data_IF_716163591594
#
_entry.id   IF_716163591594
#
_cell.length_a   1.000
_cell.length_b   1.000
_cell.length_c   1.000
_cell.angle_alpha   90.00
_cell.angle_beta   90.00
_cell.angle_gamma   90.00
#
_symmetry.space_group_name_H-M   'P 1'
#
loop_
_entity.id
_entity.type
_entity.pdbx_description
1 polymer ?
#
# COMPACT_ATOMS: atom_id res chain seq x y z
N UNK A 1 1.55 6.23 9.86
CA UNK A 1 0.99 6.66 8.77
C UNK A 1 1.18 5.27 7.88
N UNK A 2 0.18 4.96 7.49
CA UNK A 2 0.07 3.94 6.25
C UNK A 2 0.50 3.97 4.89
N UNK A 3 -0.20 4.94 4.86
CA UNK A 3 -0.14 5.65 3.02
C UNK A 3 -0.43 7.24 2.97
N UNK A 4 0.31 7.50 1.48
CA UNK A 4 0.06 8.79 1.39
C UNK A 4 -0.07 9.16 0.10
N UNK A 5 -0.63 10.16 -0.31
CA UNK A 5 -1.16 10.67 -1.92
C UNK A 5 0.42 11.69 -1.91
N UNK A 6 1.19 11.19 -1.84
CA UNK A 6 2.38 11.84 -2.78
C UNK A 6 2.65 12.84 -3.76
N UNK A 7 1.67 12.79 -4.94
CA UNK A 7 1.68 13.80 -5.81
C UNK A 7 -0.04 13.50 -5.82
N UNK A 8 -0.79 14.38 -7.05
CA UNK A 8 -1.94 14.11 -7.74
C UNK A 8 -1.76 12.50 -8.40
N UNK A 9 -2.59 11.54 -8.05
CA UNK A 9 -2.92 10.95 -8.77
C UNK A 9 -1.69 9.50 -8.25
N UNK A 10 -1.13 9.33 -7.69
CA UNK A 10 0.25 8.92 -6.95
C UNK A 10 0.25 8.49 -5.55
N UNK A 11 -0.21 7.68 -5.12
CA UNK A 11 -0.65 7.20 -3.70
C UNK A 11 0.76 6.42 -3.47
N UNK A 12 1.41 6.52 -2.30
CA UNK A 12 2.42 5.66 -1.36
C UNK A 12 1.75 5.26 -0.47
N UNK A 13 1.93 3.76 -0.66
CA UNK A 13 1.12 2.96 0.23
C UNK A 13 2.34 1.90 0.98
N UNK A 14 2.03 2.04 2.19
CA UNK A 14 3.46 1.00 3.19
C UNK A 14 3.51 -0.69 3.40
N UNK A 15 4.11 -1.25 2.75
CA UNK A 15 4.10 -2.90 2.35
C UNK A 15 5.33 -3.00 3.08
N UNK A 16 5.10 -4.62 3.56
CA UNK A 16 6.36 -5.63 3.71
C UNK A 16 7.06 -5.88 1.87
N UNK A 17 8.29 -6.18 2.59
CA UNK A 17 9.00 -6.41 1.34
C UNK A 17 8.38 -7.42 0.22
N UNK A 18 8.01 -8.57 0.90
CA UNK A 18 7.10 -9.84 0.17
C UNK A 18 5.98 -9.22 -0.59
N UNK A 19 5.10 -8.51 0.12
CA UNK A 19 4.06 -8.32 -0.23
C UNK A 19 4.00 -6.69 -1.42
N UNK A 20 5.19 -6.13 -1.31
CA UNK A 20 5.52 -4.99 -2.51
C UNK A 20 5.92 -5.47 -3.52
N UNK A 21 6.55 -6.85 -3.55
CA UNK A 21 6.93 -7.35 -4.24
C UNK A 21 5.76 -8.20 -5.22
N UNK A 22 4.67 -8.76 -4.68
CA UNK A 22 4.18 -9.64 -5.04
C UNK A 22 2.87 -8.58 -5.53
N UNK A 23 2.70 -7.24 -5.14
CA UNK A 23 2.16 -6.31 -5.82
C UNK A 23 2.30 -5.91 -7.03
N UNK A 24 3.38 -5.64 -7.32
CA UNK A 24 4.29 -4.85 -8.28
C UNK A 24 4.08 -5.26 -9.67
N UNK A 25 3.30 -4.21 -10.55
CA UNK A 25 3.27 -4.10 -11.82
C UNK A 25 1.93 -4.00 -12.18
N UNK A 26 1.90 -3.42 -13.80
CA UNK A 26 0.76 -2.57 -14.39
C UNK A 26 0.72 -1.26 -13.60
N UNK A 27 -0.68 -0.85 -12.71
CA UNK A 27 -0.25 0.52 -11.94
C UNK A 27 0.98 0.44 -10.90
N UNK A 28 1.03 -0.50 -10.23
CA UNK A 28 1.89 -0.30 -9.52
C UNK A 28 3.51 -0.55 -9.10
N UNK A 29 4.19 0.48 -8.66
CA UNK A 29 5.64 0.06 -8.67
C UNK A 29 6.05 0.11 -7.49
N UNK A 30 7.37 -0.87 -7.33
CA UNK A 30 8.30 -0.57 -5.87
C UNK A 30 8.69 0.89 -5.35
N UNK A 31 8.38 1.07 -4.03
CA UNK A 31 8.79 2.15 -3.11
C UNK A 31 9.98 2.09 -2.72
N UNK A 32 11.22 2.52 -3.11
CA UNK A 32 12.33 2.32 -2.15
C UNK A 32 12.63 3.74 -1.47
N UNK A 33 13.16 3.43 0.19
CA UNK A 33 13.42 4.41 0.83
C UNK A 33 14.96 4.25 1.27
N UNK A 34 15.87 5.35 0.23
CA UNK A 34 16.78 5.11 0.50
C UNK A 34 17.33 3.36 -0.36
N UNK A 35 18.44 2.57 0.64
CA UNK A 35 18.50 0.99 0.11
C UNK A 35 17.64 0.12 0.51
N UNK A 36 16.45 0.46 1.21
CA UNK A 36 15.03 -0.25 1.75
C UNK A 36 13.97 -0.07 0.90
N UNK A 37 13.05 -1.39 0.91
CA UNK A 37 12.18 -1.73 0.48
C UNK A 37 10.88 -1.32 0.76
N UNK A 38 10.08 0.16 1.01
CA UNK A 38 9.29 1.14 1.98
C UNK A 38 7.94 0.42 1.38
N UNK A 39 7.32 0.17 0.76
CA UNK A 39 6.21 -0.43 -0.02
C UNK A 39 6.06 -0.18 -1.69
N UNK A 40 4.88 0.68 -1.99
CA UNK A 40 4.70 0.70 -3.15
C UNK A 40 3.98 1.65 -3.56
N UNK A 41 4.55 2.61 -4.76
CA UNK A 41 3.57 3.71 -5.53
C UNK A 41 2.28 3.12 -6.77
N UNK A 42 1.13 3.75 -6.32
CA UNK A 42 0.18 3.59 -7.48
C UNK A 42 -0.12 4.81 -7.84
N UNK A 43 -0.10 3.98 -9.31
CA UNK A 43 -0.64 5.67 -10.27
C UNK A 43 -2.19 4.88 -10.18
N UNK A 44 -2.65 6.22 -9.34
CA UNK A 44 -4.41 6.29 -9.31
C UNK A 44 -5.47 6.35 -10.18
N UNK A 45 -4.44 6.54 -11.57
CA UNK A 45 -5.22 6.77 -13.14
C UNK A 45 -5.32 5.59 -13.87
N UNK A 46 -4.82 4.89 -13.22
CA UNK A 46 -4.10 3.16 -14.07
C UNK A 46 -5.02 2.23 -13.00
N UNK A 47 -4.92 2.01 -11.85
CA UNK A 47 -5.48 1.66 -10.92
C UNK A 47 -6.89 0.99 -10.93
N UNK A 48 -7.19 -0.08 -10.75
CA UNK A 48 -8.47 -0.33 -9.91
C UNK A 48 -9.04 -0.02 -8.69
N UNK A 49 -9.82 0.24 -8.33
CA UNK A 49 -10.16 0.77 -7.30
C UNK A 49 -10.36 -0.60 -6.13
N UNK A 50 -10.91 -1.67 -6.88
CA UNK A 50 -10.30 -3.19 -6.10
C UNK A 50 -9.32 -3.13 -5.47
N UNK A 51 -8.48 -3.07 -6.16
CA UNK A 51 -6.70 -3.32 -6.41
C UNK A 51 -6.46 -2.16 -4.84
N UNK A 52 -6.51 -1.00 -5.24
CA UNK A 52 -6.19 0.39 -4.41
C UNK A 52 -6.87 -0.02 -2.69
N UNK A 53 -7.72 -0.47 -2.83
CA UNK A 53 -9.22 -0.70 -1.33
C UNK A 53 -7.85 -2.05 -0.84
N UNK A 54 -7.53 -2.82 -1.40
CA UNK A 54 -7.12 -4.43 -0.91
C UNK A 54 -5.57 -3.85 -0.40
N UNK A 55 -4.87 -2.80 -1.40
CA UNK A 55 -3.72 -2.90 -0.96
C UNK A 55 -3.47 -2.01 0.65
N UNK A 56 -4.69 -0.78 0.75
CA UNK A 56 -4.55 -0.24 2.10
C UNK A 56 -5.59 -1.18 3.28
N UNK A 57 -6.00 -2.15 2.48
CA UNK A 57 -6.28 -2.89 3.88
C UNK A 57 -5.27 -3.74 4.77
N UNK A 58 -4.27 -4.12 3.45
CA UNK A 58 -2.77 -5.07 3.93
C UNK A 58 -2.34 -4.26 4.64
N UNK A 59 -1.91 -2.73 4.32
CA UNK A 59 -1.37 -1.76 5.42
C UNK A 59 -1.91 -1.35 6.55
N UNK A 60 -2.85 -1.16 6.62
CA UNK A 60 -4.15 -1.15 7.99
C UNK A 60 -3.89 -2.54 8.77
N UNK A 61 -4.23 -3.40 7.86
CA UNK A 61 -4.37 -4.81 9.34
C UNK A 61 -2.92 -5.12 9.89
N UNK A 62 -2.12 -4.75 8.74
CA UNK A 62 -0.11 -4.80 9.18
C UNK A 62 -0.06 -3.57 10.65
N UNK A 63 -0.40 -2.78 10.38
CA UNK A 63 -0.39 -1.50 11.44
C UNK A 63 -1.47 -1.85 12.91
N UNK A 64 -2.33 -1.93 12.37
CA UNK A 64 -3.44 -2.10 12.90
C UNK A 64 -3.11 -2.56 14.51
N UNK A 65 -3.12 -1.63 15.78
CA UNK A 65 -3.60 -2.24 17.00
C UNK A 65 -4.16 -3.19 17.41
N UNK A 66 -4.40 -4.15 18.00
CA UNK A 66 -5.00 -5.62 18.20
C UNK A 66 -6.50 -5.71 17.89
N UNK A 67 -6.75 -4.25 19.26
CA UNK A 67 -8.20 -4.53 19.63
C UNK A 67 -9.12 -3.70 18.09
N UNK A 68 -8.21 -3.09 17.80
CA UNK A 68 -9.23 -2.72 16.26
C UNK A 68 -9.51 -3.58 15.39
N UNK A 69 -8.50 -4.21 15.53
CA UNK A 69 -8.41 -5.83 14.41
C UNK A 69 -9.82 -6.60 14.72
N UNK A 70 -10.16 -7.03 16.08
CA UNK A 70 -11.15 -7.65 16.42
C UNK A 70 -12.16 -7.02 16.35
N UNK A 71 -12.81 -5.64 16.05
CA UNK A 71 -13.91 -5.08 16.01
C UNK A 71 -14.27 -5.18 14.51
N UNK A 72 -13.31 -5.79 13.74
CA UNK A 72 -13.66 -5.81 12.14
C UNK A 72 -15.23 -6.22 11.67
N UNK A 73 -16.18 -6.39 11.52
CA UNK A 73 -17.47 -7.14 11.26
C UNK A 73 -17.00 -8.32 10.07
#
# INVERSE_FOLDING_TARGET
>A
MLATLWAPGKLNVMAGESEARAAEGGAVTLLEWGRRLAGVQVDLAAADGTLVADLLDDAWTRRAPARLRRDRP
#
